data_IF_686731535571
#
_entry.id   IF_686731535571
#
_cell.length_a   1.000
_cell.length_b   1.000
_cell.length_c   1.000
_cell.angle_alpha   90.00
_cell.angle_beta   90.00
_cell.angle_gamma   90.00
#
_symmetry.space_group_name_H-M   'P 1'
#
loop_
_entity.id
_entity.type
_entity.pdbx_description
1 polymer ?
#
# COMPACT_ATOMS: atom_id res chain seq x y z
N UNK A 1 11.72 0.89 7.53
CA UNK A 1 10.46 0.96 7.96
C UNK A 1 10.39 -0.15 8.60
N UNK A 2 9.03 0.16 9.79
CA UNK A 2 8.36 -0.81 10.89
C UNK A 2 6.82 -0.74 10.21
N UNK A 3 5.89 -2.02 10.56
CA UNK A 3 4.44 -2.16 10.63
C UNK A 3 3.96 -1.21 11.00
N UNK A 4 4.67 -1.38 12.65
CA UNK A 4 3.95 -0.27 13.80
C UNK A 4 3.73 1.17 13.15
N UNK A 5 4.44 1.98 12.13
CA UNK A 5 4.04 3.27 12.22
C UNK A 5 2.73 3.12 10.74
N UNK A 6 2.69 2.57 10.04
CA UNK A 6 1.74 2.25 9.47
C UNK A 6 0.28 2.06 10.09
N UNK A 7 0.42 0.88 11.52
CA UNK A 7 -0.82 0.88 12.08
C UNK A 7 -0.84 1.99 12.87
N UNK A 8 0.05 2.93 13.31
CA UNK A 8 -0.41 4.19 14.15
C UNK A 8 -1.12 5.13 13.15
N UNK A 9 -0.80 5.35 11.91
CA UNK A 9 -1.47 6.23 11.14
C UNK A 9 -2.59 5.98 11.15
N UNK A 10 -2.84 4.77 10.42
CA UNK A 10 -4.21 4.12 10.05
C UNK A 10 -5.04 4.50 11.18
N UNK A 11 -4.48 3.75 12.61
CA UNK A 11 -5.73 4.25 13.57
C UNK A 11 -5.95 5.90 14.06
N UNK A 12 -4.61 6.84 13.84
CA UNK A 12 -5.33 8.21 14.10
C UNK A 12 -6.13 8.36 13.37
N UNK A 13 -6.40 8.00 12.03
CA UNK A 13 -6.99 8.22 10.70
C UNK A 13 -8.04 7.63 11.16
N UNK A 14 -8.81 6.71 11.63
CA UNK A 14 -9.46 6.24 12.51
C UNK A 14 -9.48 4.74 13.66
N UNK A 15 -9.82 5.51 14.61
CA UNK A 15 -10.23 4.35 15.75
C UNK A 15 -10.72 2.72 15.41
N UNK A 16 -10.49 1.88 15.31
CA UNK A 16 -10.89 0.77 15.08
C UNK A 16 -10.63 -0.79 15.30
N UNK A 17 -11.32 -2.05 15.48
CA UNK A 17 -10.74 -3.50 15.69
C UNK A 17 -9.55 -3.34 15.01
N UNK A 18 -9.09 -4.58 15.44
CA UNK A 18 -7.93 -5.02 14.52
C UNK A 18 -8.33 -5.84 13.28
N UNK A 19 -9.60 -6.24 12.67
CA UNK A 19 -10.35 -6.79 12.01
C UNK A 19 -10.67 -5.18 10.87
N UNK A 20 -11.27 -4.63 11.57
CA UNK A 20 -11.39 -3.33 10.56
C UNK A 20 -10.15 -2.50 10.00
N UNK A 21 -8.99 -2.64 10.94
CA UNK A 21 -7.62 -2.38 10.83
C UNK A 21 -7.10 -3.35 9.45
N UNK A 22 -7.37 -4.57 10.02
CA UNK A 22 -6.76 -5.69 8.39
C UNK A 22 -7.38 -5.24 7.43
N UNK A 23 -8.85 -5.13 7.61
CA UNK A 23 -9.49 -4.56 6.04
C UNK A 23 -9.20 -3.40 5.96
N UNK A 24 -8.28 -2.46 6.42
CA UNK A 24 -7.57 -1.16 5.67
C UNK A 24 -6.92 -1.07 4.81
N UNK A 25 -5.98 -1.80 5.65
CA UNK A 25 -4.91 -2.47 5.03
C UNK A 25 -4.89 -3.16 3.72
N UNK A 26 -6.34 -4.67 3.18
CA UNK A 26 -6.28 -4.69 2.56
C UNK A 26 -6.39 -3.60 0.86
N UNK A 27 -7.27 -2.62 1.52
CA UNK A 27 -7.98 -1.21 0.77
C UNK A 27 -7.13 -0.23 0.37
N UNK A 28 -6.27 0.46 1.44
CA UNK A 28 -6.01 1.86 1.17
C UNK A 28 -4.32 1.87 1.63
N UNK A 29 -3.99 1.23 2.92
CA UNK A 29 -2.14 1.29 2.79
C UNK A 29 -1.65 0.09 2.08
N UNK A 30 -2.19 -1.07 1.64
CA UNK A 30 -1.50 -1.93 1.36
C UNK A 30 -0.57 -1.95 0.07
N UNK A 31 -0.37 -0.36 -0.54
CA UNK A 31 0.27 -0.60 -1.68
C UNK A 31 1.93 -0.26 -1.13
N UNK A 32 1.72 0.51 -0.12
CA UNK A 32 2.84 0.82 1.08
C UNK A 32 3.86 -0.11 1.85
N UNK A 33 2.68 -0.93 1.85
CA UNK A 33 2.82 -2.37 3.22
C UNK A 33 1.99 -2.90 3.06
N UNK A 34 2.30 -4.48 2.82
CA UNK A 34 1.92 -5.43 3.26
C UNK A 34 2.01 -5.90 3.93
N UNK A 35 0.79 -6.46 5.16
CA UNK A 35 0.89 -7.49 5.86
C UNK A 35 -0.03 -7.66 5.76
N UNK A 36 0.14 -9.26 6.66
CA UNK A 36 -0.78 -10.43 7.16
C UNK A 36 -1.53 -10.52 7.81
N UNK A 37 -2.38 -10.57 8.22
CA UNK A 37 -3.82 -10.55 8.99
C UNK A 37 -3.55 -10.70 10.92
N UNK A 38 -2.33 -11.70 10.36
CA UNK A 38 -1.50 -12.19 11.45
C UNK A 38 -0.82 -11.48 12.07
N UNK A 39 0.39 -10.80 11.35
CA UNK A 39 0.96 -10.03 11.09
C UNK A 39 0.69 -8.34 12.35
N UNK A 40 -0.66 -7.62 11.98
CA UNK A 40 -0.97 -7.07 12.05
C UNK A 40 -1.86 -7.00 13.81
N UNK A 41 -2.17 -8.20 14.13
CA UNK A 41 -2.59 -8.95 15.20
C UNK A 41 -1.36 -9.07 15.90
N UNK A 42 -0.32 -9.54 15.56
CA UNK A 42 1.06 -9.73 16.50
C UNK A 42 1.31 -8.07 16.76
N UNK A 43 1.65 -7.40 16.12
CA UNK A 43 2.11 -6.02 16.06
C UNK A 43 1.58 -5.11 17.40
N UNK A 44 -0.50 -5.01 16.96
CA UNK A 44 -1.20 -4.51 18.26
C UNK A 44 -1.05 -4.82 19.40
N UNK A 45 -0.70 -6.47 19.56
CA UNK A 45 -0.76 -6.42 20.94
C UNK A 45 0.56 -5.98 21.46
N UNK A 46 2.00 -5.99 20.77
CA UNK A 46 2.97 -5.40 21.62
C UNK A 46 3.09 -3.62 21.01
N UNK A 47 2.03 -3.32 20.48
CA UNK A 47 2.30 -1.40 21.01
C UNK A 47 1.22 -1.49 22.04
N UNK A 48 0.13 -2.07 22.21
CA UNK A 48 -0.78 -2.42 23.51
C UNK A 48 0.50 -2.68 24.63
N UNK A 49 0.95 -2.95 24.90
CA UNK A 49 1.91 -3.86 25.35
C UNK A 49 2.84 -2.35 26.09
N UNK A 50 4.00 -1.91 25.19
CA UNK A 50 4.70 -0.51 24.70
C UNK A 50 3.96 0.53 25.26
N UNK A 51 2.44 0.79 25.64
CA UNK A 51 1.65 1.39 25.55
C UNK A 51 1.27 2.51 24.20
N UNK A 52 1.67 2.36 23.06
CA UNK A 52 1.21 3.11 22.05
C UNK A 52 0.08 2.95 21.91
N UNK A 53 -0.59 2.35 22.44
CA UNK A 53 -2.30 1.93 21.63
C UNK A 53 -2.88 1.91 22.94
N UNK A 54 -3.74 1.80 23.14
CA UNK A 54 -5.00 1.85 24.36
C UNK A 54 -6.11 0.88 23.60
N UNK A 55 -6.54 0.28 23.97
CA UNK A 55 -7.64 -1.07 23.93
C UNK A 55 -9.14 -0.33 24.76
N UNK A 56 -10.41 -0.28 24.37
CA UNK A 56 -11.39 -0.51 25.08
C UNK A 56 -11.94 -1.73 24.10
N UNK A 57 -13.00 -2.58 25.29
CA UNK A 57 -14.24 -3.21 25.42
C UNK A 57 -15.47 -3.04 24.86
N UNK A 58 -15.40 -3.06 23.30
CA UNK A 58 -17.03 -2.06 23.50
C UNK A 58 -18.35 -2.95 22.94
N UNK A 59 -19.13 -2.87 24.15
CA UNK A 59 -20.33 -3.95 23.85
C UNK A 59 -21.26 -4.07 23.02
N UNK A 60 -21.63 -5.09 21.99
CA UNK A 60 -22.07 -5.54 21.06
C UNK A 60 -23.36 -6.04 21.23
N UNK A 61 -24.51 -5.89 20.14
CA UNK A 61 -25.76 -6.16 20.65
C UNK A 61 -25.68 -7.96 19.69
N UNK A 62 -26.18 -8.78 20.75
CA UNK A 62 -26.17 -10.16 19.34
C UNK A 62 -24.75 -10.85 19.04
N UNK A 63 -23.57 -10.08 19.79
CA UNK A 63 -22.20 -10.54 19.54
C UNK A 63 -20.95 -10.80 20.28
N UNK A 64 -20.20 -11.21 20.18
CA UNK A 64 -19.08 -10.68 21.20
C UNK A 64 -18.38 -9.42 21.16
N UNK A 65 -18.22 -9.07 22.25
CA UNK A 65 -17.77 -7.55 22.60
C UNK A 65 -16.63 -7.26 21.94
N UNK A 66 -16.15 -6.12 21.21
CA UNK A 66 -15.03 -5.86 20.00
C UNK A 66 -14.06 -4.87 20.65
N UNK A 67 -12.71 -5.28 20.79
CA UNK A 67 -11.88 -5.02 21.15
C UNK A 67 -11.40 -3.61 20.41
N UNK A 68 -11.72 -2.17 20.45
CA UNK A 68 -11.78 -1.44 19.66
C UNK A 68 -10.10 -0.60 20.30
N UNK A 69 -9.12 -0.20 19.07
CA UNK A 69 -7.15 -0.08 19.75
C UNK A 69 -8.27 1.68 18.84
N UNK A 70 -7.04 2.44 19.77
CA UNK A 70 -6.78 3.83 19.63
C UNK A 70 -5.55 4.57 20.13
N UNK A 71 -4.95 5.58 19.31
CA UNK A 71 -3.49 5.90 19.43
C UNK A 71 -3.36 6.73 20.93
N UNK A 72 -2.19 6.17 21.16
CA UNK A 72 -2.41 6.65 22.88
C UNK A 72 -1.19 7.94 22.70
N UNK A 73 -1.20 8.72 23.95
CA UNK A 73 -0.08 10.03 23.89
C UNK A 73 1.02 9.30 23.42
N UNK A 74 1.86 8.26 24.28
CA UNK A 74 3.22 7.77 23.82
C UNK A 74 3.47 7.28 22.19
N UNK A 75 2.00 6.55 21.81
CA UNK A 75 2.23 6.10 20.56
C UNK A 75 1.93 7.60 19.24
N UNK A 76 1.45 8.94 19.76
CA UNK A 76 1.89 10.00 18.89
C UNK A 76 3.36 10.56 18.77
N UNK A 77 4.19 10.29 20.08
CA UNK A 77 4.65 10.68 20.01
C UNK A 77 6.24 10.05 19.34
N UNK A 78 5.90 8.57 19.06
CA UNK A 78 6.41 7.60 18.57
C UNK A 78 6.31 8.02 16.94
N UNK A 79 5.36 8.16 16.34
CA UNK A 79 5.06 8.91 14.96
C UNK A 79 5.85 10.27 14.99
N UNK A 80 5.54 11.18 16.04
CA UNK A 80 6.46 12.51 15.67
C UNK A 80 7.54 12.61 15.39
N UNK A 81 8.49 11.43 16.10
CA UNK A 81 9.68 11.43 16.06
C UNK A 81 9.84 10.61 15.10
N UNK A 82 9.34 9.61 14.74
CA UNK A 82 9.73 8.84 13.31
C UNK A 82 10.02 9.73 11.87
N UNK A 83 8.67 10.88 11.98
CA UNK A 83 8.46 11.88 11.12
C UNK A 83 9.37 12.88 10.67
N UNK A 84 10.63 12.55 11.48
CA UNK A 84 11.98 13.51 11.37
C UNK A 84 13.30 12.78 11.39
N UNK A 85 12.61 11.06 11.42
CA UNK A 85 13.89 10.34 10.30
C UNK A 85 13.79 10.41 9.05
N UNK A 86 15.24 10.23 8.63
CA UNK A 86 15.21 10.41 7.36
C UNK A 86 14.72 8.89 6.44
N UNK A 87 14.70 9.04 5.55
CA UNK A 87 13.90 7.82 4.48
C UNK A 87 14.65 7.80 3.66
N UNK A 88 16.07 6.50 3.63
CA UNK A 88 16.91 6.28 2.40
C UNK A 88 15.82 5.73 1.42
N UNK A 89 16.53 6.35 0.34
CA UNK A 89 16.09 5.70 -1.32
C UNK A 89 15.69 4.18 -1.48
N UNK A 90 14.47 3.49 -1.90
CA UNK A 90 14.16 2.35 -1.58
C UNK A 90 15.47 1.39 -2.98
N UNK A 91 15.97 0.56 -2.76
CA UNK A 91 17.21 -0.28 -3.99
C UNK A 91 15.91 -1.10 -4.86
N UNK A 92 15.38 -0.50 -5.25
CA UNK A 92 14.23 -1.58 -6.46
C UNK A 92 15.37 -2.70 -6.91
N UNK A 93 14.81 -4.07 -6.73
CA UNK A 93 15.46 -5.22 -7.86
C UNK A 93 13.81 -5.48 -8.47
N UNK A 94 14.38 -5.43 -9.44
CA UNK A 94 13.68 -5.80 -10.77
C UNK A 94 13.95 -6.94 -11.23
N UNK A 95 13.17 -8.52 -10.84
CA UNK A 95 13.86 -9.30 -11.43
C UNK A 95 13.63 -9.35 -12.89
N UNK A 96 12.48 -8.97 -13.30
CA UNK A 96 11.99 -8.69 -14.79
C UNK A 96 12.70 -8.49 -15.57
N UNK A 97 13.18 -6.83 -15.09
CA UNK A 97 14.05 -6.43 -15.97
C UNK A 97 15.04 -7.40 -16.27
N UNK A 98 16.29 -8.53 -15.33
CA UNK A 98 16.89 -9.10 -15.37
C UNK A 98 16.45 -9.95 -15.95
N UNK A 99 15.56 -10.69 -16.37
CA UNK A 99 14.83 -11.72 -17.25
C UNK A 99 14.58 -10.98 -18.88
N UNK A 100 14.54 -10.01 -19.24
CA UNK A 100 14.45 -9.11 -20.34
C UNK A 100 16.17 -9.08 -20.90
N UNK A 101 16.54 -8.67 -19.80
CA UNK A 101 18.11 -8.62 -20.65
C UNK A 101 18.65 -9.89 -20.85
N UNK A 102 18.28 -11.15 -19.89
CA UNK A 102 18.68 -12.56 -20.14
C UNK A 102 17.92 -13.05 -21.70
N UNK A 103 16.93 -12.61 -21.86
CA UNK A 103 16.08 -12.98 -23.08
C UNK A 103 17.01 -12.73 -24.61
N UNK A 104 18.22 -11.75 -24.69
CA UNK A 104 19.47 -11.69 -25.54
C UNK A 104 19.94 -12.83 -25.66
N UNK A 105 20.34 -13.91 -24.82
CA UNK A 105 20.83 -15.28 -24.76
C UNK A 105 20.13 -16.17 -24.79
N UNK A 106 18.74 -16.20 -25.24
CA UNK A 106 17.95 -17.42 -25.49
C UNK A 106 16.68 -16.68 -26.53
N UNK A 107 15.18 -17.44 -26.17
CA UNK A 107 14.28 -16.96 -26.78
C UNK A 107 13.53 -15.88 -26.36
N UNK A 108 13.49 -14.63 -27.05
CA UNK A 108 13.07 -13.32 -26.26
C UNK A 108 11.80 -13.73 -26.46
N UNK A 109 10.87 -14.61 -27.38
CA UNK A 109 9.07 -14.92 -27.20
C UNK A 109 8.65 -15.56 -26.08
N UNK A 110 9.81 -16.10 -25.48
CA UNK A 110 9.48 -17.00 -23.94
C UNK A 110 8.77 -15.82 -22.91
N UNK A 111 9.29 -14.49 -23.09
CA UNK A 111 8.46 -13.24 -21.90
C UNK A 111 7.88 -13.02 -22.14
N UNK A 112 6.60 -12.83 -23.28
CA UNK A 112 5.79 -12.54 -24.14
C UNK A 112 4.63 -12.17 -22.76
N UNK A 113 4.82 -14.01 -22.93
CA UNK A 113 3.17 -13.84 -21.77
C UNK A 113 3.25 -13.72 -19.89
N UNK A 114 4.89 -13.69 -19.90
CA UNK A 114 4.88 -13.24 -18.27
C UNK A 114 4.62 -11.47 -18.38
N UNK A 115 5.66 -11.03 -19.37
CA UNK A 115 5.35 -9.32 -19.06
C UNK A 115 3.63 -8.64 -19.33
N UNK A 116 3.08 -9.86 -20.41
CA UNK A 116 2.04 -9.21 -20.69
C UNK A 116 0.83 -9.39 -19.13
N UNK A 117 0.95 -10.61 -18.62
CA UNK A 117 0.39 -10.73 -16.95
C UNK A 117 0.74 -10.05 -16.23
N UNK A 118 2.29 -9.37 -16.07
CA UNK A 118 2.41 -8.00 -14.99
C UNK A 118 1.84 -6.70 -15.73
N UNK A 119 1.48 -6.48 -17.05
CA UNK A 119 1.14 -5.76 -17.68
C UNK A 119 -0.53 -5.08 -17.61
N UNK A 120 -1.41 -6.34 -17.33
CA UNK A 120 -2.46 -6.14 -17.30
C UNK A 120 -2.85 -6.52 -15.50
N UNK A 121 -1.79 -7.12 -14.84
CA UNK A 121 -1.68 -6.74 -13.25
C UNK A 121 -1.42 -5.70 -12.56
N UNK A 122 -0.39 -4.50 -13.59
CA UNK A 122 -0.55 -3.21 -12.99
C UNK A 122 -1.80 -2.59 -13.55
N UNK A 123 -2.66 -2.58 -15.13
CA UNK A 123 -3.55 -1.86 -15.34
C UNK A 123 -4.92 -2.05 -14.57
N UNK A 124 -5.50 -3.44 -13.99
CA UNK A 124 -6.12 -3.52 -13.64
C UNK A 124 -6.10 -2.82 -12.21
N UNK A 125 -4.45 -2.68 -11.36
CA UNK A 125 -4.41 -1.53 -10.36
C UNK A 125 -4.55 -0.50 -10.02
N UNK A 126 -4.34 -0.02 -11.46
CA UNK A 126 -4.04 2.08 -12.18
C UNK A 126 -5.78 2.16 -11.87
N UNK A 127 -6.83 1.08 -12.67
CA UNK A 127 -8.19 1.19 -12.34
C UNK A 127 -9.04 1.19 -11.22
N UNK A 128 -8.39 0.41 -10.24
CA UNK A 128 -8.83 0.30 -9.24
C UNK A 128 -8.59 1.72 -8.18
N UNK A 129 -7.30 2.87 -8.50
CA UNK A 129 -7.02 3.51 -7.87
C UNK A 129 -7.76 4.94 -8.57
N UNK A 130 -7.67 5.24 -9.51
CA UNK A 130 -8.70 5.74 -10.54
C UNK A 130 -9.97 5.56 -10.14
N UNK A 131 -10.75 4.68 -9.66
CA UNK A 131 -12.01 4.36 -9.46
C UNK A 131 -12.12 5.04 -7.83
N UNK A 132 -11.21 4.82 -6.89
CA UNK A 132 -10.84 5.31 -5.40
C UNK A 132 -10.78 6.55 -5.37
N UNK A 133 -10.02 7.16 -6.37
CA UNK A 133 -9.46 8.59 -6.84
C UNK A 133 -11.25 9.15 -6.75
N UNK A 134 -11.77 8.87 -7.86
CA UNK A 134 -13.23 9.75 -8.27
C UNK A 134 -14.34 9.42 -6.75
N UNK A 135 -14.32 8.16 -5.86
CA UNK A 135 -15.19 7.57 -5.33
C UNK A 135 -14.95 8.91 -4.05
N UNK A 136 -13.39 9.05 -3.53
CA UNK A 136 -12.77 9.56 -2.19
C UNK A 136 -12.25 10.84 -2.71
N UNK A 137 -12.24 11.38 -3.64
CA UNK A 137 -11.38 13.07 -3.50
C UNK A 137 -12.21 13.09 -5.37
N UNK A 138 -13.42 13.76 -5.33
CA UNK A 138 -14.34 14.06 -6.33
C UNK A 138 -14.01 15.44 -6.33
N UNK A 139 -13.43 16.16 -8.05
CA UNK A 139 -13.40 17.18 -8.56
C UNK A 139 -13.97 18.41 -7.92
N UNK A 140 -13.44 19.70 -7.71
CA UNK A 140 -14.05 20.77 -6.82
C UNK A 140 -14.66 20.54 -5.39
N UNK A 141 -13.93 19.49 -4.70
CA UNK A 141 -14.10 19.65 -3.57
C UNK A 141 -13.20 20.10 -2.63
N UNK A 142 -13.42 20.64 -1.43
CA UNK A 142 -12.61 21.02 -0.65
C UNK A 142 -12.27 20.39 0.34
N UNK A 143 -10.90 19.91 -0.09
CA UNK A 143 -10.08 18.70 0.91
C UNK A 143 -9.59 19.44 2.04
N UNK A 144 -9.71 18.69 3.40
CA UNK A 144 -9.39 19.09 4.79
C UNK A 144 -7.74 18.44 4.57
N UNK A 145 -6.34 19.00 5.28
CA UNK A 145 -5.05 18.73 5.40
C UNK A 145 -4.89 16.80 5.35
N UNK A 146 -5.63 16.61 5.84
CA UNK A 146 -5.77 15.01 5.94
C UNK A 146 -5.48 14.79 4.86
N UNK A 147 -6.73 14.64 4.10
CA UNK A 147 -7.06 14.35 2.54
C UNK A 147 -6.44 14.91 1.69
N UNK A 148 -6.31 15.91 1.78
CA UNK A 148 -4.74 16.30 0.80
C UNK A 148 -3.81 15.39 0.92
N UNK A 149 -3.05 15.46 2.17
CA UNK A 149 -2.03 14.68 2.07
C UNK A 149 -2.35 12.87 1.73
N UNK A 150 -3.23 12.28 1.64
CA UNK A 150 -3.66 11.20 1.33
C UNK A 150 -3.70 10.66 -0.13
N UNK A 151 -4.56 12.28 -0.61
CA UNK A 151 -5.01 12.21 -1.99
C UNK A 151 -3.57 12.33 -2.91
N UNK A 152 -2.59 13.21 -2.30
CA UNK A 152 -1.16 13.36 -3.35
C UNK A 152 -0.60 11.89 -3.03
N UNK A 153 -0.66 11.00 -1.85
CA UNK A 153 0.26 9.47 -1.89
C UNK A 153 -0.62 9.10 -3.19
N UNK A 154 -1.68 8.88 -3.14
CA UNK A 154 -2.58 8.45 -4.10
C UNK A 154 -2.25 8.48 -5.38
N UNK A 155 -1.99 9.87 -5.86
CA UNK A 155 -1.40 10.15 -7.18
C UNK A 155 -0.08 9.78 -7.45
N UNK A 156 0.88 9.61 -6.17
CA UNK A 156 1.71 9.11 -6.98
C UNK A 156 1.89 7.60 -7.19
N UNK A 157 1.20 6.93 -6.87
CA UNK A 157 0.97 5.42 -7.06
C UNK A 157 0.00 5.54 -8.55
N UNK A 158 -0.61 6.50 -8.77
CA UNK A 158 -1.23 6.23 -9.75
C UNK A 158 -0.30 6.38 -11.21
N UNK A 159 0.59 7.56 -10.84
CA UNK A 159 1.14 7.99 -12.11
C UNK A 159 2.98 6.69 -11.78
N UNK A 160 3.06 6.04 -10.78
CA UNK A 160 3.55 4.84 -10.49
C UNK A 160 3.01 3.92 -11.70
N UNK A 161 2.02 3.47 -11.55
CA UNK A 161 1.20 2.53 -12.52
C UNK A 161 1.81 2.91 -14.07
N UNK A 162 1.34 4.02 -14.42
CA UNK A 162 1.15 4.63 -15.50
C UNK A 162 2.41 4.11 -16.36
N UNK A 163 3.55 4.79 -15.97
CA UNK A 163 5.10 4.75 -15.85
C UNK A 163 5.53 3.14 -16.14
N UNK A 164 5.07 2.02 -15.18
CA UNK A 164 4.94 1.02 -15.44
C UNK A 164 4.33 0.17 -16.39
N UNK A 165 3.19 0.80 -16.84
CA UNK A 165 2.62 0.08 -18.01
C UNK A 165 3.16 1.07 -18.87
N UNK A 166 3.45 2.16 -18.77
CA UNK A 166 4.19 2.27 -20.55
C UNK A 166 5.67 1.71 -21.00
N UNK A 167 6.48 1.35 -19.49
CA UNK A 167 7.34 0.68 -20.06
C UNK A 167 7.09 -0.78 -20.47
N UNK A 168 6.36 -1.61 -19.67
CA UNK A 168 5.46 -2.76 -20.03
C UNK A 168 5.27 -2.72 -21.94
N UNK A 169 5.06 -1.85 -21.96
CA UNK A 169 4.19 -1.46 -23.58
C UNK A 169 5.53 -1.68 -24.51
N UNK A 170 6.05 -0.62 -23.68
CA UNK A 170 7.64 -0.37 -24.52
C UNK A 170 8.51 -2.29 -25.13
N UNK A 171 8.78 -2.51 -23.57
CA UNK A 171 9.63 -3.71 -23.85
C UNK A 171 8.56 -5.00 -24.56
N UNK A 172 7.32 -5.31 -24.54
CA UNK A 172 5.96 -6.22 -25.18
C UNK A 172 6.68 -5.84 -26.83
N UNK A 173 6.48 -4.45 -27.27
CA UNK A 173 6.68 -3.81 -28.72
C UNK A 173 8.44 -4.16 -29.02
N UNK A 174 9.40 -3.87 -28.31
CA UNK A 174 10.85 -4.33 -28.14
C UNK A 174 10.91 -6.24 -28.36
N UNK A 175 10.11 -7.22 -27.93
CA UNK A 175 10.18 -8.30 -27.56
C UNK A 175 9.56 -9.02 -29.03
N UNK A 176 8.42 -8.30 -29.43
CA UNK A 176 7.42 -8.51 -30.64
C UNK A 176 8.29 -8.53 -31.51
N UNK A 177 9.29 -7.55 -31.93
CA UNK A 177 10.15 -6.94 -32.94
C UNK A 177 10.90 -8.24 -33.33
N UNK A 178 11.67 -8.53 -32.00
CA UNK A 178 12.78 -9.64 -32.08
C UNK A 178 11.95 -10.78 -32.51
N UNK A 179 10.81 -11.32 -31.86
CA UNK A 179 10.36 -12.58 -32.46
C UNK A 179 10.41 -12.80 -33.94
N UNK A 180 10.47 -11.74 -34.62
CA UNK A 180 10.04 -11.76 -35.93
C UNK A 180 10.95 -12.55 -37.03
#
# INVERSE_FOLDING_TARGET
MALEHAILVSLLEQPGSGYELARRFDRSIGRFWTATHQQIYRVLRRMEADGWIAAQEVAQDGRPDKKVYAVARDGRSVLSDWLREPVEPETVRHELAVKIRAAAFDDPAALISEVTRHRESHAALLERYRTGEQRDFPPGTELDPQQQLQHVVLRGGIEYERMTIAWLDDVLATLHRLSR
#
